data_IF_931895252965
#
_entry.id   IF_931895252965
#
_cell.length_a   1.000
_cell.length_b   1.000
_cell.length_c   1.000
_cell.angle_alpha   90.00
_cell.angle_beta   90.00
_cell.angle_gamma   90.00
#
_symmetry.space_group_name_H-M   'P 1'
#
loop_
_entity.id
_entity.type
_entity.pdbx_description
1 polymer ?
#
# COMPACT_ATOMS: atom_id res chain seq x y z
N UNK A 1 41.23 -17.22 8.28
CA UNK A 1 42.16 -16.00 7.80
C UNK A 1 40.85 -15.34 6.77
N UNK A 2 40.47 -16.47 5.76
CA UNK A 2 39.81 -16.05 4.43
C UNK A 2 37.96 -15.81 5.14
N UNK A 3 37.38 -16.48 5.78
CA UNK A 3 35.84 -16.10 6.14
C UNK A 3 36.17 -14.99 7.35
N UNK A 4 36.89 -14.63 8.05
CA UNK A 4 37.29 -13.90 9.05
C UNK A 4 37.41 -12.31 8.29
N UNK A 5 38.17 -12.32 7.31
CA UNK A 5 38.07 -11.05 6.41
C UNK A 5 36.90 -10.92 5.47
N UNK A 6 35.63 -12.03 4.83
CA UNK A 6 34.44 -11.91 4.72
C UNK A 6 33.68 -11.53 5.21
N UNK A 7 33.59 -12.19 6.73
CA UNK A 7 32.73 -11.57 7.55
C UNK A 7 32.90 -9.50 7.95
N UNK A 8 34.13 -9.90 7.88
CA UNK A 8 34.25 -8.04 8.55
C UNK A 8 33.78 -6.82 7.09
N UNK A 9 33.65 -7.49 6.20
CA UNK A 9 33.43 -6.91 4.47
C UNK A 9 31.75 -6.72 4.56
N UNK A 10 31.06 -8.18 5.34
CA UNK A 10 29.70 -8.06 5.43
C UNK A 10 29.33 -6.90 6.08
N UNK A 11 29.75 -7.35 7.28
CA UNK A 11 29.33 -6.05 8.43
C UNK A 11 29.72 -4.94 7.81
N UNK A 12 30.83 -4.47 7.50
CA UNK A 12 30.76 -3.49 6.77
C UNK A 12 29.86 -2.78 5.65
N UNK A 13 29.68 -3.82 5.03
CA UNK A 13 28.32 -3.05 4.58
C UNK A 13 27.50 -3.12 4.92
N UNK A 14 26.77 -3.93 5.70
CA UNK A 14 25.53 -3.63 6.61
C UNK A 14 25.87 -2.61 7.34
N UNK A 15 26.61 -2.16 8.08
CA UNK A 15 27.06 -0.22 8.13
C UNK A 15 26.82 0.73 7.52
N UNK A 16 27.05 0.39 6.71
CA UNK A 16 26.62 1.69 5.11
C UNK A 16 25.64 1.25 4.88
N UNK A 17 24.76 0.33 4.71
CA UNK A 17 23.78 -0.01 4.38
C UNK A 17 22.75 0.95 5.32
N UNK A 18 23.12 0.43 7.01
CA UNK A 18 22.57 1.01 8.24
C UNK A 18 22.25 2.29 8.22
N UNK A 19 23.47 3.02 7.73
CA UNK A 19 23.43 4.68 7.86
C UNK A 19 22.84 5.40 7.00
N UNK A 20 22.86 4.64 5.36
CA UNK A 20 22.20 5.11 4.16
C UNK A 20 20.55 5.30 4.77
N UNK A 21 20.29 4.31 5.22
CA UNK A 21 18.90 3.86 5.35
C UNK A 21 18.44 4.82 6.21
N UNK A 22 19.03 5.24 7.72
CA UNK A 22 18.97 6.51 8.61
C UNK A 22 18.93 7.80 8.53
N UNK A 23 19.48 7.99 7.03
CA UNK A 23 20.03 9.59 6.54
C UNK A 23 18.55 9.86 5.73
N UNK A 24 18.50 8.47 4.79
CA UNK A 24 16.87 8.39 4.07
C UNK A 24 15.65 8.44 4.94
N UNK A 25 15.62 8.15 5.73
CA UNK A 25 14.45 8.04 7.12
C UNK A 25 14.49 9.38 7.52
N UNK A 26 15.74 10.08 7.69
CA UNK A 26 15.64 11.44 8.45
C UNK A 26 15.13 12.65 7.26
N UNK A 27 15.67 12.40 5.97
CA UNK A 27 14.83 13.13 4.95
C UNK A 27 13.48 13.17 4.37
N UNK A 28 13.14 12.30 4.58
CA UNK A 28 11.60 12.00 4.31
C UNK A 28 11.07 11.93 5.79
N UNK A 29 11.22 12.52 6.76
CA UNK A 29 10.69 12.49 7.66
C UNK A 29 10.25 14.16 7.03
N UNK A 30 11.28 14.75 7.21
CA UNK A 30 11.61 15.77 7.54
C UNK A 30 10.80 16.37 6.03
N UNK A 31 10.61 15.91 4.51
CA UNK A 31 9.84 16.23 4.20
C UNK A 31 8.49 16.30 4.45
N UNK A 32 8.52 15.29 5.04
CA UNK A 32 6.62 14.67 5.02
C UNK A 32 5.90 15.86 5.97
N UNK A 33 6.84 16.27 7.30
CA UNK A 33 6.65 17.12 8.14
C UNK A 33 6.33 18.50 7.70
N UNK A 34 7.31 19.14 7.06
CA UNK A 34 7.04 20.51 5.96
C UNK A 34 6.07 20.03 5.12
N UNK A 35 6.01 19.23 4.39
CA UNK A 35 4.66 19.35 3.19
C UNK A 35 3.07 19.36 4.80
N UNK A 36 3.01 18.72 5.56
CA UNK A 36 2.25 18.32 6.34
C UNK A 36 1.75 19.97 7.37
N UNK A 37 2.95 20.52 7.87
CA UNK A 37 2.61 21.80 8.19
C UNK A 37 2.48 22.93 7.17
N UNK A 38 3.12 22.83 6.07
CA UNK A 38 2.75 23.67 4.97
C UNK A 38 1.16 23.62 4.46
N UNK A 39 0.36 22.13 4.48
CA UNK A 39 -1.22 22.18 4.22
C UNK A 39 -1.69 22.53 5.16
N UNK A 40 -0.84 22.06 6.28
CA UNK A 40 -2.11 22.92 8.02
C UNK A 40 -2.41 24.38 7.86
N UNK A 41 -1.06 24.85 7.41
CA UNK A 41 -1.72 26.48 7.46
C UNK A 41 -2.57 26.69 6.38
N UNK A 42 -2.15 26.42 5.13
CA UNK A 42 -2.52 26.82 4.46
C UNK A 42 -4.04 26.56 3.94
N UNK A 43 -4.79 25.32 4.58
CA UNK A 43 -5.99 25.11 5.46
C UNK A 43 -6.84 25.86 6.38
N UNK A 44 -5.96 26.16 7.76
CA UNK A 44 -6.09 26.71 8.40
C UNK A 44 -6.59 28.42 7.92
N UNK A 45 -5.65 29.09 7.05
CA UNK A 45 -5.76 30.18 6.80
C UNK A 45 -7.11 30.71 5.52
N UNK A 46 -7.35 29.27 5.32
CA UNK A 46 -8.64 29.17 3.99
C UNK A 46 -10.04 28.84 4.87
N UNK A 47 -9.35 28.67 5.75
CA UNK A 47 -11.22 28.27 6.68
C UNK A 47 -11.05 30.13 7.13
N UNK A 48 -10.56 30.62 7.26
CA UNK A 48 -10.53 32.15 7.80
C UNK A 48 -11.14 32.86 7.30
N UNK A 49 -11.13 33.04 5.67
CA UNK A 49 -11.73 32.92 4.40
C UNK A 49 -12.85 32.98 3.57
N UNK A 50 -13.34 31.99 4.69
CA UNK A 50 -14.51 31.16 4.29
C UNK A 50 -16.00 31.18 4.84
N UNK A 51 -16.90 32.03 3.99
CA UNK A 51 -18.10 32.64 3.85
C UNK A 51 -18.80 32.13 5.20
N UNK A 52 -19.55 32.65 5.69
CA UNK A 52 -20.14 32.40 7.34
C UNK A 52 -21.38 31.31 6.90
N UNK A 53 -21.79 31.54 5.80
CA UNK A 53 -22.62 30.53 5.52
C UNK A 53 -21.74 28.88 5.35
N UNK A 54 -21.12 28.93 5.17
CA UNK A 54 -20.34 27.26 4.97
C UNK A 54 -19.98 27.04 6.50
N UNK A 55 -19.74 28.28 7.29
CA UNK A 55 -19.18 27.68 8.35
C UNK A 55 -20.71 27.04 9.60
N UNK A 56 -21.64 28.03 8.98
CA UNK A 56 -22.67 27.73 9.73
C UNK A 56 -23.48 26.91 9.26
N UNK A 57 -23.26 26.22 8.16
CA UNK A 57 -23.80 24.84 7.89
C UNK A 57 -22.92 24.02 7.79
N UNK A 58 -21.97 23.71 8.43
CA UNK A 58 -20.58 22.91 8.82
C UNK A 58 -20.49 22.47 9.80
N UNK A 59 -20.67 21.35 10.66
CA UNK A 59 -19.99 21.11 11.37
C UNK A 59 -18.53 21.16 11.89
N UNK A 60 -18.51 22.28 13.44
CA UNK A 60 -17.24 22.32 14.00
C UNK A 60 -16.64 21.27 14.45
N UNK A 61 -16.78 20.21 14.08
CA UNK A 61 -16.05 19.00 14.40
C UNK A 61 -15.45 18.33 13.54
N UNK A 62 -16.77 18.37 11.88
CA UNK A 62 -15.89 18.05 10.45
C UNK A 62 -14.93 18.67 10.24
N UNK A 63 -15.02 20.64 10.61
CA UNK A 63 -13.48 21.83 10.14
C UNK A 63 -13.00 21.10 10.79
N UNK A 64 -12.77 20.80 12.28
CA UNK A 64 -11.51 20.21 12.81
C UNK A 64 -11.06 19.23 12.76
N UNK A 65 -11.54 18.22 11.98
CA UNK A 65 -11.16 16.76 12.06
C UNK A 65 -10.78 16.89 10.65
N UNK A 66 -10.86 18.19 9.69
CA UNK A 66 -10.05 17.99 8.61
C UNK A 66 -9.16 18.72 8.82
N UNK A 67 -9.12 19.61 9.52
CA UNK A 67 -7.40 20.29 9.75
C UNK A 67 -6.79 19.44 10.69
N UNK A 68 -7.47 18.68 11.61
CA UNK A 68 -6.00 17.72 12.41
C UNK A 68 -6.12 16.10 11.63
N UNK A 69 -6.72 15.31 11.90
CA UNK A 69 -6.99 14.27 11.60
C UNK A 69 -6.61 13.71 9.78
N UNK A 70 -7.37 14.27 8.92
CA UNK A 70 -7.38 14.25 7.67
C UNK A 70 -5.72 14.88 6.73
N UNK A 71 -5.29 15.73 7.84
CA UNK A 71 -4.05 16.36 7.05
C UNK A 71 -2.80 15.52 7.74
N UNK A 72 -3.13 14.62 9.09
CA UNK A 72 -2.33 13.70 9.62
C UNK A 72 -2.29 12.45 8.85
N UNK A 73 -3.29 12.01 8.28
CA UNK A 73 -3.44 11.04 7.42
C UNK A 73 -3.24 11.15 6.33
N UNK A 74 -2.69 12.46 5.31
CA UNK A 74 -2.22 12.52 4.36
C UNK A 74 -0.55 12.55 4.91
N UNK A 75 -0.16 12.94 5.81
CA UNK A 75 1.24 12.75 6.30
C UNK A 75 1.61 11.41 6.22
N UNK A 76 1.02 10.79 6.77
CA UNK A 76 1.01 9.50 7.36
C UNK A 76 1.17 8.44 5.42
N UNK A 77 0.56 8.96 5.05
CA UNK A 77 0.43 8.22 3.41
C UNK A 77 1.50 8.94 2.88
N UNK A 78 1.55 9.95 2.84
CA UNK A 78 3.60 10.63 1.99
C UNK A 78 4.59 9.79 2.38
N UNK A 79 4.48 9.89 4.17
CA UNK A 79 5.69 9.06 4.60
C UNK A 79 5.79 7.87 4.06
N UNK A 80 5.12 6.97 4.16
CA UNK A 80 4.60 5.33 3.57
C UNK A 80 4.87 5.40 2.39
N UNK A 81 4.16 6.49 1.40
CA UNK A 81 4.77 5.82 -0.08
C UNK A 81 6.27 6.81 -0.43
N UNK A 82 6.86 7.99 0.15
CA UNK A 82 8.02 8.01 -0.07
C UNK A 82 8.92 7.06 0.70
N UNK A 83 8.82 6.17 1.50
CA UNK A 83 9.49 5.31 2.06
C UNK A 83 9.66 4.26 1.14
N UNK A 84 8.68 3.44 1.09
CA UNK A 84 8.20 2.25 -0.12
C UNK A 84 9.15 2.77 -1.32
N UNK A 85 8.44 4.05 -1.90
CA UNK A 85 9.22 4.39 -3.35
C UNK A 85 10.71 4.06 -3.45
N UNK A 86 11.06 4.71 -2.65
CA UNK A 86 12.90 4.66 -2.27
C UNK A 86 13.48 3.58 -2.40
N UNK A 87 12.37 2.92 -1.20
CA UNK A 87 12.99 1.50 -1.14
C UNK A 87 13.04 0.49 -2.32
N UNK A 88 11.51 0.63 -2.73
CA UNK A 88 11.43 -0.40 -3.96
C UNK A 88 12.63 -0.15 -5.27
N UNK A 89 12.71 1.29 -5.31
CA UNK A 89 13.50 1.69 -6.24
C UNK A 89 14.56 1.65 -6.24
N UNK A 90 15.31 1.76 -5.55
CA UNK A 90 16.55 0.89 -4.74
C UNK A 90 16.85 -0.53 -4.74
N UNK A 91 16.04 -1.27 -4.08
CA UNK A 91 15.68 -2.91 -4.35
C UNK A 91 15.85 -2.92 -6.07
N UNK A 92 14.66 -3.10 -6.62
CA UNK A 92 14.71 -3.06 -7.81
C UNK A 92 16.01 -2.95 -8.90
N UNK A 93 16.25 -1.51 -8.82
CA UNK A 93 17.50 -1.34 -9.65
C UNK A 93 18.54 -2.00 -9.05
N UNK A 94 18.64 -2.02 -7.60
CA UNK A 94 19.99 -2.72 -6.74
C UNK A 94 20.04 -4.21 -7.52
N UNK A 95 18.67 -5.23 -7.51
CA UNK A 95 18.76 -6.13 -8.08
C UNK A 95 18.86 -6.34 -9.62
N UNK A 96 18.60 -5.70 -10.25
CA UNK A 96 18.66 -5.72 -12.03
C UNK A 96 20.15 -5.64 -11.93
N UNK A 97 20.91 -4.67 -11.45
CA UNK A 97 22.10 -4.58 -11.66
C UNK A 97 22.99 -5.77 -10.96
N UNK A 98 23.31 -6.33 -10.12
CA UNK A 98 23.56 -7.71 -9.52
C UNK A 98 23.51 -8.49 -10.17
N UNK A 99 22.14 -9.06 -10.95
CA UNK A 99 21.75 -9.97 -11.26
C UNK A 99 22.61 -9.68 -12.79
N UNK A 100 22.62 -8.82 -13.29
CA UNK A 100 22.73 -8.27 -15.01
C UNK A 100 24.70 -8.49 -14.84
N UNK A 101 25.39 -8.04 -13.69
CA UNK A 101 26.71 -8.38 -13.44
C UNK A 101 27.11 -9.58 -13.42
N UNK A 102 26.52 -10.83 -13.12
CA UNK A 102 26.51 -11.95 -12.38
C UNK A 102 26.15 -12.62 -13.44
N UNK A 103 25.12 -12.43 -14.19
CA UNK A 103 24.97 -13.13 -15.60
C UNK A 103 23.40 -12.48 -16.06
N UNK A 104 23.49 -11.97 -17.30
CA UNK A 104 22.83 -10.93 -18.28
C UNK A 104 21.43 -12.01 -18.47
N UNK A 105 21.86 -13.03 -19.06
CA UNK A 105 20.25 -13.74 -19.35
C UNK A 105 19.47 -14.04 -18.47
N UNK A 106 19.86 -14.60 -17.02
CA UNK A 106 19.00 -14.42 -15.82
C UNK A 106 17.96 -13.16 -15.68
N UNK A 107 18.77 -12.28 -15.75
CA UNK A 107 18.71 -11.09 -15.34
C UNK A 107 17.30 -10.35 -16.40
N UNK A 108 17.38 -10.85 -17.49
CA UNK A 108 16.71 -10.62 -18.61
C UNK A 108 15.56 -11.51 -18.51
N UNK A 109 15.56 -12.77 -18.35
CA UNK A 109 14.11 -13.74 -17.79
C UNK A 109 13.32 -12.87 -16.71
N UNK A 110 14.25 -12.74 -15.97
CA UNK A 110 13.11 -11.96 -14.40
C UNK A 110 12.72 -10.91 -15.26
N UNK A 111 13.31 -9.73 -15.69
CA UNK A 111 13.04 -8.37 -16.26
C UNK A 111 11.55 -8.48 -17.18
N UNK A 112 11.79 -9.97 -18.04
CA UNK A 112 10.79 -9.70 -19.18
C UNK A 112 9.65 -10.31 -18.30
N UNK A 113 9.63 -11.06 -17.47
CA UNK A 113 8.66 -12.06 -16.68
C UNK A 113 7.41 -11.12 -15.31
N UNK A 114 8.42 -10.03 -15.04
CA UNK A 114 8.15 -9.52 -14.16
C UNK A 114 6.63 -8.17 -14.43
N UNK A 115 6.44 -8.10 -15.62
CA UNK A 115 5.40 -7.44 -16.08
C UNK A 115 4.35 -7.70 -16.22
N UNK A 116 3.77 -9.03 -16.06
CA UNK A 116 3.11 -10.26 -16.19
C UNK A 116 2.49 -10.13 -14.14
N UNK A 117 3.29 -10.24 -13.68
CA UNK A 117 2.59 -9.64 -12.38
C UNK A 117 1.89 -8.87 -11.83
N UNK A 118 2.43 -7.32 -12.74
CA UNK A 118 1.81 -5.98 -12.50
C UNK A 118 0.68 -6.31 -13.58
N UNK A 119 0.60 -6.90 -15.04
CA UNK A 119 -0.66 -7.38 -15.44
C UNK A 119 -2.00 -8.11 -14.74
N UNK A 120 -1.29 -9.14 -14.03
CA UNK A 120 -2.14 -10.11 -13.71
C UNK A 120 -3.06 -9.00 -12.22
N UNK A 121 -2.07 -8.32 -11.53
CA UNK A 121 -2.55 -7.57 -10.50
C UNK A 121 -3.52 -6.14 -11.02
N UNK A 122 -3.45 -5.72 -11.76
CA UNK A 122 -3.86 -4.39 -12.65
C UNK A 122 -5.31 -5.08 -13.06
N UNK A 123 -5.48 -5.75 -13.55
CA UNK A 123 -6.97 -6.47 -14.10
C UNK A 123 -7.44 -7.17 -12.77
N UNK A 124 -7.21 -7.46 -11.61
CA UNK A 124 -7.80 -7.26 -10.50
C UNK A 124 -8.46 -6.52 -10.12
N UNK A 125 -7.51 -5.68 -9.65
CA UNK A 125 -7.65 -4.20 -9.27
C UNK A 125 -8.46 -3.08 -10.02
N UNK A 126 -8.53 -3.63 -11.60
CA UNK A 126 -9.98 -2.70 -11.83
C UNK A 126 -11.04 -3.63 -12.32
N UNK A 127 -11.16 -4.82 -11.49
CA UNK A 127 -12.45 -5.54 -11.20
C UNK A 127 -12.91 -5.44 -10.02
N UNK A 128 -12.07 -4.99 -9.22
CA UNK A 128 -12.43 -4.85 -8.21
C UNK A 128 -13.13 -3.42 -7.26
N UNK A 129 -12.15 -2.56 -8.76
CA UNK A 129 -12.77 -1.36 -7.80
C UNK A 129 -14.13 -1.19 -8.04
N UNK A 130 -14.84 -1.31 -8.78
CA UNK A 130 -16.77 -0.94 -8.81
C UNK A 130 -16.95 -1.55 -7.09
N UNK A 131 -16.53 -2.71 -6.97
CA UNK A 131 -17.18 -3.06 -5.81
C UNK A 131 -16.69 -2.20 -4.05
N UNK A 132 -15.83 -1.97 -4.08
CA UNK A 132 -14.94 -0.85 -3.56
C UNK A 132 -15.69 0.56 -3.83
N UNK A 133 -16.35 0.93 -4.45
CA UNK A 133 -17.01 2.33 -4.83
C UNK A 133 -17.84 2.16 -4.15
N UNK A 134 -18.83 0.82 -4.46
CA UNK A 134 -20.25 0.88 -3.72
C UNK A 134 -20.52 0.62 -2.37
N UNK A 135 -19.10 -0.52 -1.69
CA UNK A 135 -18.90 -0.45 -0.54
C UNK A 135 -19.03 0.75 0.31
N UNK A 136 -18.17 2.01 -0.39
CA UNK A 136 -17.94 3.32 -0.16
C UNK A 136 -19.59 4.22 0.04
N UNK A 137 -19.77 4.10 -1.29
CA UNK A 137 -21.25 4.48 -1.15
C UNK A 137 -22.19 4.13 -0.11
N UNK A 138 -22.51 2.52 0.03
CA UNK A 138 -23.32 2.15 1.22
C UNK A 138 -22.55 2.35 2.30
N UNK A 139 -21.35 2.65 2.82
CA UNK A 139 -20.93 3.42 4.24
C UNK A 139 -21.42 4.82 4.40
N UNK A 140 -21.38 5.39 3.25
CA UNK A 140 -21.79 6.94 3.18
C UNK A 140 -23.45 6.95 3.79
N UNK A 141 -24.20 6.19 2.90
CA UNK A 141 -25.43 5.93 2.85
C UNK A 141 -25.54 5.52 4.92
N UNK A 142 -24.99 4.98 5.51
CA UNK A 142 -25.15 4.45 6.24
C UNK A 142 -25.27 5.29 7.61
N UNK A 143 -23.87 6.03 7.79
CA UNK A 143 -23.47 7.14 8.32
C UNK A 143 -24.38 8.48 8.29
N UNK A 144 -24.47 8.65 7.37
CA UNK A 144 -25.73 9.64 7.14
C UNK A 144 -27.19 9.24 8.10
N UNK A 145 -27.48 8.17 7.60
CA UNK A 145 -28.61 7.69 8.44
C UNK A 145 -28.58 7.96 9.98
N UNK A 146 -27.47 6.96 10.17
CA UNK A 146 -26.99 7.28 11.81
C UNK A 146 -26.97 8.50 12.38
N UNK A 147 -26.29 9.51 11.64
CA UNK A 147 -26.32 10.76 12.44
C UNK A 147 -27.67 11.50 12.17
N UNK A 148 -28.61 11.31 10.73
CA UNK A 148 -29.65 11.84 11.29
C UNK A 148 -30.89 10.79 12.57
N UNK A 149 -30.94 9.99 12.49
CA UNK A 149 -31.15 9.15 13.71
C UNK A 149 -31.06 9.92 14.97
N UNK A 150 -29.56 9.73 15.05
CA UNK A 150 -28.89 10.43 16.20
C UNK A 150 -29.01 11.48 17.16
N UNK A 151 -29.04 12.45 15.75
CA UNK A 151 -29.43 14.03 16.00
C UNK A 151 -30.58 14.18 16.45
N UNK A 152 -31.88 13.41 15.82
CA UNK A 152 -33.16 13.28 15.90
C UNK A 152 -33.98 12.38 16.66
N UNK A 153 -32.78 12.22 17.40
CA UNK A 153 -33.26 10.84 18.53
C UNK A 153 -34.43 11.23 19.44
N UNK A 154 -34.53 12.45 19.83
CA UNK A 154 -36.03 12.69 20.68
C UNK A 154 -36.95 13.05 19.67
N UNK A 155 -37.10 13.09 18.37
CA UNK A 155 -38.45 13.18 17.39
C UNK A 155 -38.50 11.51 17.43
N UNK A 156 -37.32 10.62 17.20
CA UNK A 156 -37.96 8.98 17.15
C UNK A 156 -38.58 8.98 18.20
N UNK A 157 -38.08 9.05 19.33
CA UNK A 157 -38.67 8.59 20.65
C UNK A 157 -40.28 8.95 20.92
N UNK A 158 -40.24 10.40 20.62
CA UNK A 158 -41.61 10.74 20.82
C UNK A 158 -42.91 10.43 19.96
N UNK A 159 -42.75 9.68 18.80
CA UNK A 159 -43.38 9.14 17.58
C UNK A 159 -43.12 7.62 17.30
N UNK A 160 -42.22 6.88 18.42
CA UNK A 160 -42.29 5.46 18.57
C UNK A 160 -41.64 4.97 17.44
N UNK A 161 -41.13 5.66 16.60
CA UNK A 161 -40.44 5.38 15.66
C UNK A 161 -38.80 4.60 15.67
N UNK A 162 -38.60 3.31 16.74
CA UNK A 162 -37.67 3.17 16.84
C UNK A 162 -37.58 1.69 15.44
N UNK A 163 -39.37 0.89 15.60
CA UNK A 163 -38.66 -0.14 15.08
C UNK A 163 -38.16 0.13 13.48
N UNK A 164 -39.16 0.53 13.12
CA UNK A 164 -38.70 1.36 11.44
C UNK A 164 -37.40 1.74 10.86
N UNK A 165 -36.93 2.38 12.35
CA UNK A 165 -35.32 3.11 12.08
C UNK A 165 -34.67 1.56 12.17
N UNK A 166 -34.65 0.25 13.03
CA UNK A 166 -33.80 -0.38 12.95
C UNK A 166 -34.05 -1.40 12.11
N UNK A 167 -35.34 -1.41 11.42
CA UNK A 167 -35.43 -2.18 9.98
C UNK A 167 -34.97 -1.65 9.13
N UNK A 168 -34.70 -0.37 8.86
CA UNK A 168 -34.12 0.54 7.95
C UNK A 168 -32.38 0.21 7.95
N UNK A 169 -31.79 0.65 9.40
CA UNK A 169 -30.44 0.39 9.69
C UNK A 169 -30.40 -1.40 9.97
N UNK A 170 -31.16 -2.00 9.56
CA UNK A 170 -30.76 -3.67 9.50
C UNK A 170 -31.13 -4.22 7.43
N UNK A 171 -31.32 -3.19 6.91
CA UNK A 171 -31.67 -3.17 5.48
C UNK A 171 -30.09 -3.01 4.97
N UNK A 172 -29.93 -1.14 5.50
CA UNK A 172 -28.50 -0.75 4.67
C UNK A 172 -27.34 -1.47 5.32
N UNK A 173 -27.64 -2.24 6.73
CA UNK A 173 -26.28 -2.78 7.01
C UNK A 173 -26.11 -4.27 6.28
N UNK A 174 -26.93 -4.96 6.24
CA UNK A 174 -27.04 -6.41 5.79
C UNK A 174 -26.34 -6.15 4.12
N UNK A 175 -26.79 -4.99 3.12
CA UNK A 175 -26.09 -4.23 2.08
C UNK A 175 -24.85 -4.31 2.13
N UNK A 176 -24.45 -3.25 3.30
CA UNK A 176 -22.90 -3.36 3.44
C UNK A 176 -21.90 -4.05 4.01
N UNK A 177 -22.80 -5.58 4.66
CA UNK A 177 -22.33 -6.74 5.13
C UNK A 177 -21.69 -7.58 3.11
N UNK A 178 -23.35 -7.59 2.57
CA UNK A 178 -22.74 -7.98 1.59
C UNK A 178 -21.74 -7.64 0.07
N UNK A 179 -21.78 -6.41 0.27
CA UNK A 179 -20.89 -5.46 -0.68
C UNK A 179 -19.41 -6.02 0.55
N UNK A 180 -19.39 -5.48 1.21
CA UNK A 180 -18.15 -5.92 2.02
C UNK A 180 -16.99 -7.14 2.22
N UNK A 181 -18.56 -8.17 1.97
CA UNK A 181 -17.82 -9.78 1.93
C UNK A 181 -16.84 -9.80 0.49
N UNK A 182 -17.98 -9.19 -0.59
CA UNK A 182 -17.22 -9.48 -2.15
C UNK A 182 -15.91 -8.38 -2.13
N UNK A 183 -16.06 -6.99 -1.59
CA UNK A 183 -14.52 -6.24 -1.47
C UNK A 183 -13.77 -6.92 -1.52
N UNK A 184 -13.98 -6.95 0.08
CA UNK A 184 -12.52 -8.04 0.57
C UNK A 184 -12.11 -9.36 -0.09
N UNK A 185 -13.02 -10.23 -0.20
CA UNK A 185 -12.80 -11.18 -1.04
C UNK A 185 -11.81 -11.10 -2.67
N UNK A 186 -12.05 -9.89 -3.18
CA UNK A 186 -11.42 -9.48 -4.36
C UNK A 186 -10.34 -8.91 -3.63
N UNK A 187 -9.95 -8.01 -3.00
CA UNK A 187 -9.09 -7.26 -2.22
C UNK A 187 -8.01 -8.38 -1.93
N UNK A 188 -8.70 -9.49 -0.89
CA UNK A 188 -7.67 -10.43 -0.74
C UNK A 188 -7.26 -11.70 -2.08
N UNK A 189 -8.06 -11.55 -2.97
CA UNK A 189 -7.20 -11.90 -4.01
C UNK A 189 -5.55 -11.91 -4.27
N UNK A 190 -5.54 -10.35 -4.13
CA UNK A 190 -4.29 -9.84 -5.18
C UNK A 190 -3.25 -10.35 -4.06
N UNK A 191 -3.12 -10.79 -3.02
CA UNK A 191 -1.41 -11.52 -2.75
C UNK A 191 -1.80 -12.81 -2.69
N UNK A 192 -2.69 -13.68 -2.91
CA UNK A 192 -2.11 -15.17 -3.48
C UNK A 192 -2.12 -15.17 -4.70
N UNK A 193 -2.50 -14.20 -6.08
CA UNK A 193 -2.28 -14.17 -7.51
C UNK A 193 -1.01 -14.04 -7.65
N UNK A 194 -0.50 -12.51 -7.06
CA UNK A 194 0.97 -12.01 -7.49
C UNK A 194 2.03 -12.82 -6.35
N UNK A 195 1.55 -13.62 -5.38
CA UNK A 195 2.63 -14.80 -5.53
C UNK A 195 2.53 -16.09 -6.35
N UNK A 196 1.31 -16.48 -6.52
CA UNK A 196 1.54 -17.23 -7.61
C UNK A 196 2.45 -16.80 -9.00
N UNK A 197 2.12 -15.73 -9.63
CA UNK A 197 2.92 -15.40 -11.01
C UNK A 197 4.69 -15.32 -10.48
N UNK A 198 4.63 -14.70 -9.20
CA UNK A 198 5.91 -14.93 -8.41
C UNK A 198 6.59 -16.29 -8.62
N UNK A 199 5.76 -17.27 -8.15
CA UNK A 199 6.09 -18.71 -8.08
C UNK A 199 6.94 -19.23 -9.31
N UNK A 200 5.77 -18.95 -10.02
CA UNK A 200 6.18 -19.18 -11.52
C UNK A 200 7.44 -18.25 -12.23
N UNK A 201 7.21 -17.61 -11.61
CA UNK A 201 9.12 -16.83 -12.05
C UNK A 201 10.45 -17.44 -11.68
N UNK A 202 9.68 -17.61 -10.79
CA UNK A 202 11.12 -18.16 -9.79
C UNK A 202 11.48 -20.08 -10.18
N UNK A 203 10.25 -20.46 -10.42
CA UNK A 203 10.75 -21.67 -11.27
C UNK A 203 11.24 -21.33 -12.26
N UNK A 204 10.71 -20.67 -13.63
CA UNK A 204 11.41 -20.25 -14.74
C UNK A 204 13.03 -20.16 -14.47
N UNK A 205 13.31 -18.84 -13.42
CA UNK A 205 14.81 -18.85 -13.07
C UNK A 205 15.60 -20.06 -12.52
N UNK A 206 15.20 -20.99 -11.70
CA UNK A 206 14.95 -22.26 -10.76
C UNK A 206 15.39 -23.20 -12.49
N UNK A 207 14.52 -23.44 -13.21
CA UNK A 207 15.02 -24.26 -14.15
C UNK A 207 15.68 -23.87 -15.16
N UNK A 208 15.98 -22.85 -15.75
CA UNK A 208 17.05 -22.14 -16.68
C UNK A 208 18.64 -22.58 -15.66
N UNK A 209 18.46 -21.83 -14.51
CA UNK A 209 19.81 -22.09 -14.06
C UNK A 209 20.07 -23.58 -13.54
N UNK A 210 19.29 -24.14 -13.11
CA UNK A 210 19.55 -25.51 -13.25
C UNK A 210 20.29 -25.96 -14.58
N UNK A 211 19.44 -26.03 -15.53
CA UNK A 211 20.08 -26.09 -17.22
C UNK A 211 21.76 -25.32 -17.39
N UNK A 212 21.67 -24.55 -16.50
CA UNK A 212 23.09 -23.44 -16.77
C UNK A 212 24.48 -24.30 -15.64
N UNK A 213 24.40 -25.17 -14.78
CA UNK A 213 25.02 -25.53 -13.48
C UNK A 213 25.09 -27.28 -13.97
N UNK A 214 24.41 -28.12 -14.85
CA UNK A 214 24.39 -29.20 -15.44
C UNK A 214 25.27 -28.77 -16.57
N UNK A 215 25.55 -27.83 -17.55
CA UNK A 215 26.25 -27.25 -18.53
C UNK A 215 27.72 -26.67 -18.04
N UNK A 216 27.82 -26.75 -16.62
CA UNK A 216 29.26 -26.13 -15.74
C UNK A 216 29.37 -24.55 -16.46
N UNK A 217 28.20 -23.77 -16.83
CA UNK A 217 28.49 -22.31 -16.71
C UNK A 217 28.08 -21.67 -15.45
N UNK A 218 27.43 -22.66 -14.33
CA UNK A 218 26.97 -22.41 -13.00
C UNK A 218 27.48 -22.42 -11.81
N UNK A 219 28.01 -22.09 -10.76
CA UNK A 219 28.29 -22.99 -9.81
C UNK A 219 26.71 -23.06 -8.91
N UNK A 220 26.36 -24.36 -8.06
CA UNK A 220 25.32 -23.75 -6.88
C UNK A 220 24.74 -22.74 -6.54
N UNK A 221 26.07 -22.37 -5.83
CA UNK A 221 26.14 -20.93 -5.20
C UNK A 221 25.46 -19.58 -6.33
N UNK A 222 25.85 -20.00 -7.40
CA UNK A 222 25.13 -18.61 -8.12
C UNK A 222 23.55 -18.81 -8.09
N UNK A 223 23.52 -20.15 -8.76
CA UNK A 223 21.89 -20.89 -8.46
C UNK A 223 21.02 -20.34 -7.68
N UNK A 224 21.61 -20.53 -6.24
CA UNK A 224 20.91 -19.98 -5.02
C UNK A 224 20.95 -18.53 -5.26
N UNK A 225 21.92 -18.05 -5.28
CA UNK A 225 22.14 -16.39 -5.42
C UNK A 225 20.92 -15.77 -6.34
N UNK A 226 20.84 -16.47 -7.41
CA UNK A 226 19.70 -15.90 -8.29
C UNK A 226 18.38 -16.14 -7.47
N UNK A 227 18.16 -17.33 -7.36
CA UNK A 227 16.38 -17.97 -6.44
C UNK A 227 16.44 -16.17 -5.75
N UNK A 228 17.29 -16.20 -4.62
CA UNK A 228 17.20 -14.92 -3.91
C UNK A 228 16.70 -14.03 -3.80
N UNK A 229 17.71 -13.35 -5.45
CA UNK A 229 17.09 -12.04 -6.10
C UNK A 229 16.08 -12.66 -6.58
N UNK A 230 15.84 -13.42 -7.11
CA UNK A 230 14.43 -13.62 -8.05
C UNK A 230 13.41 -12.90 -7.09
N UNK A 231 13.24 -13.90 -6.05
CA UNK A 231 12.05 -13.95 -4.69
C UNK A 231 12.31 -12.14 -4.24
N UNK A 232 13.30 -11.76 -3.89
CA UNK A 232 13.10 -10.19 -3.84
C UNK A 232 12.89 -8.87 -4.77
N UNK A 233 12.91 -9.60 -6.22
CA UNK A 233 12.75 -8.41 -6.83
C UNK A 233 11.16 -8.50 -7.57
N UNK A 234 10.50 -9.62 -7.18
CA UNK A 234 9.03 -10.13 -7.40
C UNK A 234 8.14 -9.72 -6.01
#
# INVERSE_FOLDING_TARGET
HALLHKLMIVGGVVLIVSFIQWIMGQITNSITYNITNDLRNRVFSKIQVLPLKYIDSTSHGDILGRLINDIDLIGQGLLQSFTSLLTGIATIVGTILIMAWIHFSVAVIVVVLTPLSLLVASLIVKRTHSYFQEQLAIRGEMNGFCEEMIGNQKIVNLFDYQIENEEKFNEINERMHKSGVISQFYGALINPTTRLVNSIVYAAVGIYGAFQVLNGAFSVGILSSFLTYANQYT
#
